data_IF_250972559201
#
_entry.id   IF_250972559201
#
_cell.length_a   1.000
_cell.length_b   1.000
_cell.length_c   1.000
_cell.angle_alpha   90.00
_cell.angle_beta   90.00
_cell.angle_gamma   90.00
#
_symmetry.space_group_name_H-M   'P 1'
#
loop_
_entity.id
_entity.type
_entity.pdbx_description
1 polymer ?
#
# COMPACT_ATOMS: atom_id res chain seq x y z
N UNK A 1 4.93 -18.39 9.39
CA UNK A 1 5.05 -17.65 8.40
C UNK A 1 4.31 -16.59 8.81
N UNK A 2 4.39 -15.42 9.07
CA UNK A 2 3.64 -14.06 9.30
C UNK A 2 3.10 -13.48 7.95
N UNK A 3 1.76 -13.48 8.22
CA UNK A 3 0.77 -13.09 7.04
C UNK A 3 1.17 -11.46 6.30
N UNK A 4 2.26 -10.96 7.18
CA UNK A 4 2.42 -9.84 7.25
C UNK A 4 3.35 -9.34 5.78
N UNK A 5 4.35 -9.83 5.99
CA UNK A 5 5.45 -10.16 4.85
C UNK A 5 4.44 -10.78 3.34
N UNK A 6 3.40 -11.72 3.28
CA UNK A 6 2.83 -11.57 1.84
C UNK A 6 1.84 -10.03 1.60
N UNK A 7 1.45 -9.69 2.39
CA UNK A 7 0.54 -8.46 2.38
C UNK A 7 1.45 -7.25 1.69
N UNK A 8 2.88 -7.05 1.95
CA UNK A 8 3.65 -5.99 1.66
C UNK A 8 4.16 -6.03 -0.17
N UNK A 9 4.55 -7.64 -0.22
CA UNK A 9 4.48 -8.03 -1.87
C UNK A 9 3.29 -7.71 -2.20
N UNK A 10 2.13 -7.72 -2.05
CA UNK A 10 1.00 -7.57 -2.66
C UNK A 10 0.55 -6.22 -3.12
N UNK A 11 0.82 -5.50 -1.58
CA UNK A 11 0.83 -4.43 -1.75
C UNK A 11 1.84 -3.35 -2.93
N UNK A 12 3.09 -3.93 -2.99
CA UNK A 12 3.82 -3.45 -4.14
C UNK A 12 3.46 -3.73 -5.46
N UNK A 13 3.03 -5.29 -5.75
CA UNK A 13 2.67 -5.02 -6.77
C UNK A 13 1.50 -4.52 -7.42
N UNK A 14 0.09 -4.49 -6.70
CA UNK A 14 -0.61 -3.35 -7.08
C UNK A 14 -0.53 -1.98 -7.16
N UNK A 15 0.82 -1.28 -6.82
CA UNK A 15 1.14 -0.51 -6.66
C UNK A 15 1.97 0.13 -7.94
N UNK A 16 2.84 -1.02 -8.27
CA UNK A 16 3.87 -1.10 -9.52
C UNK A 16 2.55 -1.24 -10.94
N UNK A 17 1.12 -1.81 -10.77
CA UNK A 17 0.57 -2.45 -11.57
C UNK A 17 -0.45 -0.91 -12.12
N UNK A 18 -0.45 -0.26 -10.87
CA UNK A 18 -1.96 0.61 -10.59
C UNK A 18 -1.49 1.74 -11.03
N UNK A 19 0.44 2.35 -11.20
CA UNK A 19 0.92 3.11 -11.34
C UNK A 19 1.57 2.70 -12.94
N UNK A 20 1.63 1.78 -13.40
CA UNK A 20 2.26 1.61 -14.50
C UNK A 20 3.72 1.69 -14.61
N UNK A 21 4.46 1.65 -12.92
CA UNK A 21 5.92 2.33 -12.82
C UNK A 21 6.90 1.10 -13.68
N UNK A 22 7.62 1.66 -13.79
CA UNK A 22 8.97 0.43 -14.56
C UNK A 22 9.59 0.40 -13.53
N UNK A 23 9.44 -1.00 -12.60
CA UNK A 23 10.44 -0.78 -11.15
C UNK A 23 9.98 -2.19 -11.12
N UNK A 24 10.31 -3.34 -10.34
CA UNK A 24 10.40 -4.30 -9.86
C UNK A 24 9.38 -4.11 -8.73
N UNK A 25 8.43 -4.56 -8.04
CA UNK A 25 8.08 -4.86 -6.72
C UNK A 25 8.61 -4.48 -5.55
N UNK A 26 9.64 -6.00 -5.87
CA UNK A 26 10.53 -6.32 -4.82
C UNK A 26 11.80 -5.87 -4.87
N UNK A 27 11.91 -4.73 -5.83
CA UNK A 27 13.28 -3.58 -5.45
C UNK A 27 12.41 -2.49 -4.64
N UNK A 28 10.93 -2.42 -4.18
CA UNK A 28 10.78 -1.30 -3.40
C UNK A 28 10.90 -1.73 -1.70
N UNK A 29 11.20 -1.05 -1.45
CA UNK A 29 11.74 -1.71 0.33
C UNK A 29 10.71 -1.07 0.96
N UNK A 30 10.04 -2.21 2.04
CA UNK A 30 8.90 -1.89 2.77
C UNK A 30 9.03 -0.54 3.79
N UNK A 31 10.08 -0.24 3.84
CA UNK A 31 9.81 1.57 4.93
C UNK A 31 10.00 2.49 3.96
N UNK A 32 10.43 1.98 2.58
CA UNK A 32 10.11 2.78 1.40
C UNK A 32 9.19 3.87 1.56
N UNK A 33 8.90 5.63 1.26
CA UNK A 33 7.74 6.29 1.07
C UNK A 33 7.13 6.11 -0.46
N UNK A 34 6.70 5.32 -0.76
CA UNK A 34 5.58 5.32 -1.78
C UNK A 34 5.14 6.61 -2.20
N UNK A 35 4.56 7.66 -1.00
CA UNK A 35 3.33 8.46 -1.20
C UNK A 35 4.51 9.86 -0.83
N UNK A 36 4.41 10.85 -1.76
CA UNK A 36 4.76 12.29 -1.01
C UNK A 36 6.04 12.93 -1.58
N UNK A 37 6.36 13.79 -2.03
CA UNK A 37 7.68 14.89 -2.32
C UNK A 37 8.81 14.27 -2.60
N UNK A 38 8.79 13.17 -1.77
CA UNK A 38 10.08 12.44 -1.54
C UNK A 38 10.39 11.20 -2.26
N UNK A 39 8.86 10.43 -3.30
CA UNK A 39 8.75 9.48 -4.01
C UNK A 39 9.54 9.81 -5.95
N UNK A 40 10.32 9.13 -6.01
CA UNK A 40 11.12 9.36 -7.30
C UNK A 40 9.97 8.82 -8.46
N UNK A 41 8.84 8.07 -8.25
CA UNK A 41 8.04 7.04 -8.99
C UNK A 41 6.64 8.46 -9.49
N UNK A 42 6.71 9.65 -9.01
CA UNK A 42 6.31 10.68 -9.99
C UNK A 42 4.18 10.96 -9.46
N UNK A 43 4.41 10.02 -7.99
CA UNK A 43 3.22 10.17 -7.70
C UNK A 43 2.24 10.93 -6.96
N UNK A 44 1.68 11.61 -7.98
CA UNK A 44 0.80 13.03 -6.94
C UNK A 44 -0.66 12.36 -6.07
N UNK A 45 -1.27 13.24 -5.40
CA UNK A 45 -2.24 12.97 -4.19
C UNK A 45 -3.42 12.32 -4.51
N UNK A 46 -3.84 12.79 -6.25
CA UNK A 46 -5.13 11.95 -6.41
C UNK A 46 -4.60 10.56 -7.02
N UNK A 47 -3.28 10.39 -7.29
CA UNK A 47 -3.00 9.06 -7.58
C UNK A 47 -2.90 8.22 -6.24
N UNK A 48 -2.63 8.26 -5.04
CA UNK A 48 -2.84 8.05 -3.92
C UNK A 48 -3.52 7.60 -3.91
N UNK A 49 -5.29 8.83 -3.75
CA UNK A 49 -6.36 8.53 -3.79
C UNK A 49 -7.02 7.15 -4.55
N UNK A 50 -6.57 7.07 -5.74
CA UNK A 50 -7.19 5.88 -7.09
C UNK A 50 -6.45 4.75 -6.28
N UNK A 51 -5.58 4.79 -5.58
CA UNK A 51 -4.75 3.31 -5.12
C UNK A 51 -5.33 3.09 -3.80
N UNK A 52 -5.78 3.72 -2.90
CA UNK A 52 -6.60 3.94 -1.84
C UNK A 52 -7.90 3.40 -1.99
N UNK A 53 -8.51 4.41 -2.67
CA UNK A 53 -10.15 3.42 -3.35
C UNK A 53 -9.82 2.19 -4.04
N UNK A 54 -9.00 1.68 -4.69
CA UNK A 54 -8.30 0.29 -5.02
C UNK A 54 -8.61 -0.56 -4.20
N UNK A 55 -7.53 -0.82 -3.14
CA UNK A 55 -7.82 -1.37 -1.76
C UNK A 55 -8.87 -1.44 -1.13
N UNK A 56 -9.54 -0.29 -0.71
CA UNK A 56 -10.52 -0.28 -0.16
C UNK A 56 -11.70 -1.53 -1.23
N UNK A 57 -11.74 -1.28 -2.44
CA UNK A 57 -12.85 -2.23 -3.09
C UNK A 57 -11.93 -3.04 -2.77
N UNK A 58 -10.71 -3.83 -2.89
CA UNK A 58 -10.24 -4.99 -3.01
C UNK A 58 -10.44 -5.80 -1.53
N UNK A 59 -10.11 -5.01 -0.45
CA UNK A 59 -9.77 -5.47 1.04
C UNK A 59 -10.99 -4.43 2.11
N UNK A 60 -12.11 -4.69 1.44
CA UNK A 60 -13.31 -4.03 1.81
C UNK A 60 -12.89 -3.07 3.59
N UNK A 61 -12.05 -2.17 2.62
CA UNK A 61 -11.76 -1.10 3.56
C UNK A 61 -12.32 0.16 4.29
N UNK A 62 -12.43 0.66 5.12
CA UNK A 62 -13.13 1.85 5.51
C UNK A 62 -12.03 3.20 5.57
N UNK A 63 -12.24 3.91 4.68
CA UNK A 63 -11.83 5.37 4.59
C UNK A 63 -11.42 6.19 5.77
N UNK A 64 -12.17 5.90 6.91
CA UNK A 64 -12.14 6.86 8.08
C UNK A 64 -10.90 6.39 8.53
N UNK A 65 -10.73 5.09 8.50
CA UNK A 65 -9.66 4.03 8.96
C UNK A 65 -8.27 4.43 8.40
N UNK A 66 -8.02 4.65 6.48
CA UNK A 66 -7.08 5.04 6.33
C UNK A 66 -6.36 6.33 6.51
N UNK A 67 -5.29 6.34 6.97
CA UNK A 67 -4.70 7.49 7.57
C UNK A 67 -4.01 7.95 6.12
N UNK A 68 -4.14 8.53 5.23
CA UNK A 68 -2.87 9.07 4.40
C UNK A 68 -1.61 9.38 4.96
N UNK A 69 -1.60 9.39 5.97
CA UNK A 69 -0.18 9.77 7.18
C UNK A 69 0.56 8.66 7.21
N UNK A 70 -0.25 7.57 7.78
CA UNK A 70 0.32 6.24 8.23
C UNK A 70 0.38 5.28 6.54
N UNK A 71 -0.50 5.07 5.59
CA UNK A 71 -0.45 4.69 4.80
C UNK A 71 0.73 5.67 3.58
N UNK A 72 1.84 5.04 3.97
CA UNK A 72 3.06 6.04 3.08
C UNK A 72 3.66 5.01 2.90
N UNK A 73 4.07 3.85 3.52
CA UNK A 73 5.11 2.82 3.32
C UNK A 73 4.19 1.33 2.61
N UNK A 74 4.96 0.50 2.42
CA UNK A 74 4.25 -0.65 2.16
C UNK A 74 4.14 -1.29 3.40
N UNK A 75 5.06 -1.65 4.52
CA UNK A 75 4.92 -2.26 5.55
C UNK A 75 3.96 -1.49 6.56
N UNK A 76 3.59 -0.47 6.53
CA UNK A 76 2.53 0.33 7.27
C UNK A 76 1.27 -0.46 6.50
N UNK A 77 1.42 -0.11 5.25
CA UNK A 77 -0.25 -0.95 4.76
C UNK A 77 -0.23 -2.24 4.96
N UNK A 78 0.63 -2.82 4.64
CA UNK A 78 0.81 -4.22 4.94
C UNK A 78 0.42 -5.01 6.15
N UNK A 79 1.07 -4.33 7.42
CA UNK A 79 0.37 -4.26 8.62
C UNK A 79 -0.49 -3.93 9.27
N UNK A 80 -1.40 -2.98 8.58
CA UNK A 80 -2.86 -2.86 8.90
C UNK A 80 -3.94 -3.85 7.67
N UNK A 81 -3.49 -4.24 6.60
CA UNK A 81 -4.11 -5.61 6.40
C UNK A 81 -4.18 -6.98 6.95
N UNK A 82 -3.20 -7.15 7.75
CA UNK A 82 -2.56 -7.85 8.38
C UNK A 82 -3.44 -7.83 9.50
N UNK A 83 -3.67 -6.89 10.80
CA UNK A 83 -4.31 -6.71 11.45
C UNK A 83 -5.69 -6.79 11.75
N UNK A 84 -6.26 -6.36 10.44
CA UNK A 84 -7.74 -6.16 9.53
C UNK A 84 -7.85 -7.90 9.40
N UNK A 85 -7.15 -8.33 8.89
CA UNK A 85 -7.67 -9.80 8.01
C UNK A 85 -7.40 -10.63 9.46
N UNK A 86 -6.30 -10.70 10.70
CA UNK A 86 -6.10 -11.22 11.84
C UNK A 86 -7.10 -11.08 12.19
N UNK A 87 -7.85 -10.06 12.81
CA UNK A 87 -8.86 -9.96 13.63
C UNK A 87 -10.40 -10.67 13.35
N UNK A 88 -10.13 -10.77 12.27
CA UNK A 88 -11.54 -11.60 11.69
C UNK A 88 -11.56 -12.72 12.19
N UNK A 89 -10.39 -13.44 12.74
CA UNK A 89 -10.89 -14.88 13.36
C UNK A 89 -10.81 -15.21 14.11
#
# INVERSE_FOLDING_TARGET
MSGTESYESEVKKVYVELFEIDVDPESIGGDEELFGPQCDYGIDSMDVLRFLADLRQRYDLDVSEIATETFRTPASIATFLSERRGAAE
#
